data_IF_070116222709
#
_entry.id   IF_070116222709
#
_cell.length_a   1.000
_cell.length_b   1.000
_cell.length_c   1.000
_cell.angle_alpha   90.00
_cell.angle_beta   90.00
_cell.angle_gamma   90.00
#
_symmetry.space_group_name_H-M   'P 1'
#
loop_
_entity.id
_entity.type
_entity.pdbx_description
1 polymer ?
#
# COMPACT_ATOMS: atom_id res chain seq x y z
N UNK A 1 18.89 -8.31 -0.75
CA UNK A 1 19.31 -7.11 -1.56
C UNK A 1 18.62 -6.02 -0.74
N UNK A 2 19.75 -4.78 -0.38
CA UNK A 2 18.69 -3.36 -0.49
C UNK A 2 18.89 -3.06 -1.48
N UNK A 3 17.42 -2.75 -2.16
CA UNK A 3 16.65 -2.47 -3.35
C UNK A 3 17.50 -0.87 -3.10
N UNK A 4 18.17 -0.56 -4.45
CA UNK A 4 18.39 1.00 -4.21
C UNK A 4 18.09 1.92 -4.50
N UNK A 5 16.96 2.90 -3.74
CA UNK A 5 15.73 3.76 -3.95
C UNK A 5 16.54 4.68 -4.54
N UNK A 6 16.05 4.76 -5.85
CA UNK A 6 16.34 6.45 -7.10
C UNK A 6 16.24 7.50 -6.38
N UNK A 7 17.08 8.50 -6.97
CA UNK A 7 16.47 9.62 -6.49
C UNK A 7 14.74 10.10 -6.71
N UNK A 8 14.69 9.70 -7.97
CA UNK A 8 13.15 9.97 -8.43
C UNK A 8 12.03 9.09 -7.96
N UNK A 9 12.13 8.00 -7.13
CA UNK A 9 11.34 7.03 -6.54
C UNK A 9 11.45 7.47 -5.15
N UNK A 10 12.45 8.25 -4.42
CA UNK A 10 12.41 8.91 -3.20
C UNK A 10 11.66 10.38 -3.21
N UNK A 11 11.64 10.37 -4.32
CA UNK A 11 10.81 12.13 -4.54
C UNK A 11 9.14 11.74 -4.70
N UNK A 12 9.20 10.45 -5.59
CA UNK A 12 7.89 10.32 -5.43
C UNK A 12 7.73 10.19 -4.40
N UNK A 13 8.01 8.95 -3.63
CA UNK A 13 7.27 8.40 -2.57
C UNK A 13 7.14 9.48 -1.57
N UNK A 14 7.88 10.32 -1.37
CA UNK A 14 8.08 11.36 -0.17
C UNK A 14 6.44 12.38 -0.63
N UNK A 15 6.34 12.41 -1.47
CA UNK A 15 4.87 13.14 -2.27
C UNK A 15 3.78 12.57 -1.64
N UNK A 16 3.51 11.07 -1.73
CA UNK A 16 2.40 10.51 -1.45
C UNK A 16 2.16 10.33 -0.14
N UNK A 17 3.46 9.55 0.66
CA UNK A 17 3.49 9.97 2.03
C UNK A 17 3.29 11.12 2.62
N UNK A 18 3.27 12.34 1.97
CA UNK A 18 3.06 13.40 2.45
C UNK A 18 1.22 13.55 2.18
N UNK A 19 1.05 13.61 0.96
CA UNK A 19 -0.74 13.61 0.60
C UNK A 19 -1.25 11.83 1.61
N UNK A 20 -0.67 11.07 1.96
CA UNK A 20 -1.33 10.09 3.14
C UNK A 20 -1.58 10.67 4.59
N UNK A 21 -0.04 11.75 4.98
CA UNK A 21 -0.63 12.12 6.12
C UNK A 21 -1.67 13.17 6.67
N UNK A 22 -1.65 13.89 5.13
CA UNK A 22 -2.88 14.54 4.87
C UNK A 22 -4.44 13.80 4.79
N UNK A 23 -4.36 13.01 4.77
CA UNK A 23 -5.48 11.91 4.57
C UNK A 23 -6.49 12.46 3.09
N UNK A 24 -5.59 12.99 2.10
CA UNK A 24 -6.40 13.84 1.06
C UNK A 24 -5.85 12.65 -0.56
N UNK A 25 -5.70 10.89 0.12
CA UNK A 25 -5.19 9.96 -0.80
C UNK A 25 -6.53 10.70 -2.22
N UNK A 26 -7.52 10.59 -2.35
CA UNK A 26 -8.48 10.66 -2.77
C UNK A 26 -8.57 12.18 -3.56
N UNK A 27 -7.84 12.92 -3.46
CA UNK A 27 -7.95 14.31 -4.30
C UNK A 27 -6.05 14.32 -4.64
N UNK A 28 -5.45 13.26 -4.53
CA UNK A 28 -4.05 13.13 -4.74
C UNK A 28 -3.57 13.70 -5.89
N UNK A 29 -4.09 13.73 -6.75
CA UNK A 29 -4.16 14.31 -8.29
C UNK A 29 -4.03 16.45 -8.16
N UNK A 30 -4.37 16.49 -6.90
CA UNK A 30 -4.69 18.35 -6.90
C UNK A 30 -3.56 18.36 -6.40
N UNK A 31 -2.53 18.02 -5.51
CA UNK A 31 -1.62 18.03 -4.75
C UNK A 31 -0.10 18.56 -5.27
N UNK A 32 0.25 19.86 -5.26
CA UNK A 32 0.99 20.16 -6.03
C UNK A 32 2.88 19.44 -6.07
N UNK A 33 3.03 19.45 -7.03
CA UNK A 33 4.51 18.20 -7.16
C UNK A 33 4.86 18.49 -8.51
N UNK A 34 6.58 18.22 -8.64
CA UNK A 34 6.64 18.22 -10.15
C UNK A 34 6.26 17.06 -10.76
N UNK A 35 5.42 17.04 -11.33
CA UNK A 35 5.08 16.33 -12.81
C UNK A 35 5.93 15.77 -14.02
N UNK A 36 7.37 15.89 -14.17
CA UNK A 36 8.11 15.58 -14.69
C UNK A 36 9.03 14.87 -14.59
N UNK A 37 9.23 14.76 -12.83
CA UNK A 37 10.09 13.76 -12.02
C UNK A 37 8.79 12.61 -11.14
N UNK A 38 7.48 12.99 -10.88
CA UNK A 38 6.70 12.08 -10.44
C UNK A 38 6.99 10.58 -11.00
N UNK A 39 7.05 9.55 -10.60
CA UNK A 39 7.13 8.46 -11.54
C UNK A 39 5.67 7.91 -11.54
N UNK A 40 4.76 8.15 -10.59
CA UNK A 40 3.24 7.89 -11.45
C UNK A 40 2.87 8.91 -12.28
N UNK A 41 3.23 10.18 -12.20
CA UNK A 41 2.91 10.79 -13.41
C UNK A 41 3.91 10.60 -14.92
N UNK A 42 5.37 9.88 -14.42
CA UNK A 42 5.63 9.58 -15.70
C UNK A 42 6.62 8.43 -15.50
N UNK A 43 5.22 7.10 -15.90
CA UNK A 43 5.61 5.51 -15.36
C UNK A 43 7.26 5.34 -16.45
N UNK A 44 7.10 5.92 -17.56
CA UNK A 44 7.96 5.04 -18.71
C UNK A 44 9.23 6.19 -18.04
N UNK A 45 9.41 7.04 -17.07
CA UNK A 45 10.86 6.90 -16.54
C UNK A 45 11.13 6.02 -15.13
N UNK A 46 10.21 5.32 -15.03
CA UNK A 46 11.13 3.77 -13.90
C UNK A 46 12.20 3.25 -14.71
N UNK A 47 13.32 3.55 -14.30
CA UNK A 47 14.27 2.46 -14.22
C UNK A 47 13.71 0.88 -14.53
N UNK A 48 12.76 0.84 -13.75
CA UNK A 48 12.00 -0.59 -13.56
C UNK A 48 10.51 -0.93 -13.56
N UNK A 49 10.42 -2.10 -13.23
CA UNK A 49 8.88 -2.19 -13.54
C UNK A 49 8.09 -1.36 -13.06
N UNK A 50 7.13 -0.20 -13.70
CA UNK A 50 6.29 0.40 -13.38
C UNK A 50 5.13 -0.12 -12.09
N UNK A 51 4.81 -1.32 -12.70
CA UNK A 51 4.38 -1.90 -11.71
C UNK A 51 4.69 -1.96 -9.84
N UNK A 52 5.62 -2.45 -9.89
CA UNK A 52 6.37 -2.90 -8.75
C UNK A 52 6.37 -1.31 -8.03
N UNK A 53 6.44 -0.12 -9.15
CA UNK A 53 6.95 1.42 -8.22
C UNK A 53 5.58 1.72 -7.86
N UNK A 54 4.26 1.44 -8.28
CA UNK A 54 3.22 1.84 -8.29
C UNK A 54 2.71 1.60 -6.92
N UNK A 55 3.30 -0.49 -6.55
CA UNK A 55 3.40 -0.44 -5.58
C UNK A 55 3.60 -0.85 -4.13
N UNK A 56 4.94 -0.08 -4.47
CA UNK A 56 5.70 0.31 -3.63
C UNK A 56 5.48 1.87 -3.10
N UNK A 57 5.22 2.77 -3.47
CA UNK A 57 4.62 4.31 -3.34
C UNK A 57 3.33 3.88 -2.93
N UNK A 58 2.19 3.13 -3.15
CA UNK A 58 1.24 2.88 -1.91
C UNK A 58 1.78 2.16 -0.43
N UNK A 59 2.63 1.08 -0.48
CA UNK A 59 2.58 0.15 0.64
C UNK A 59 3.73 1.52 1.49
N UNK A 60 4.31 2.21 0.83
CA UNK A 60 5.29 3.59 1.71
C UNK A 60 3.87 4.68 2.52
N UNK A 61 2.69 4.53 1.37
CA UNK A 61 1.96 5.77 1.82
C UNK A 61 0.99 5.19 2.87
N UNK A 62 0.92 3.23 3.41
CA UNK A 62 -0.20 3.25 3.99
C UNK A 62 0.36 3.51 5.44
N UNK A 63 1.49 2.75 6.15
CA UNK A 63 1.90 3.51 7.72
C UNK A 63 2.08 4.73 7.73
N UNK A 64 1.97 5.61 7.05
CA UNK A 64 1.89 7.16 7.17
C UNK A 64 0.96 7.82 7.03
N UNK A 65 -0.12 6.85 6.65
CA UNK A 65 -2.08 7.19 7.43
C UNK A 65 -2.23 6.54 8.50
N UNK A 66 -2.29 5.08 8.45
CA UNK A 66 -2.26 4.20 9.75
C UNK A 66 -1.15 3.64 10.37
N UNK A 67 -0.47 4.85 11.33
CA UNK A 67 1.00 4.33 11.87
C UNK A 67 0.79 3.35 13.53
N UNK A 68 -0.06 2.99 13.12
CA UNK A 68 -0.38 2.32 14.72
C UNK A 68 -1.13 1.27 14.59
N UNK A 69 -1.54 0.18 14.94
CA UNK A 69 -2.56 -0.62 15.09
C UNK A 69 -3.23 -0.04 16.51
N UNK A 70 -4.58 0.06 16.59
CA UNK A 70 -5.73 0.24 17.72
C UNK A 70 -6.98 0.16 17.03
N UNK A 71 -7.78 -0.01 18.59
CA UNK A 71 -9.28 -0.53 18.00
C UNK A 71 -9.91 0.06 17.24
N UNK A 72 -10.15 1.76 16.18
CA UNK A 72 -10.18 1.99 15.23
C UNK A 72 -9.75 1.42 13.95
N UNK A 73 -8.70 0.97 14.04
CA UNK A 73 -8.45 0.44 12.62
C UNK A 73 -9.09 -0.98 12.62
N UNK A 74 -8.36 -2.00 13.41
CA UNK A 74 -9.78 -2.93 13.88
C UNK A 74 -10.95 -3.37 13.26
N UNK A 75 -11.43 -2.07 14.25
CA UNK A 75 -13.32 -1.64 13.01
C UNK A 75 -12.90 -1.89 11.90
N UNK A 76 -12.38 -0.60 11.36
CA UNK A 76 -12.23 -0.66 9.66
C UNK A 76 -12.11 -2.18 9.61
N UNK A 77 -11.02 -2.66 9.69
CA UNK A 77 -11.13 -4.57 9.26
C UNK A 77 -11.89 -5.02 9.26
N UNK A 78 -12.87 -4.76 10.75
CA UNK A 78 -13.79 -6.00 10.43
C UNK A 78 -15.09 -5.53 9.73
N UNK A 79 -15.13 -3.97 9.49
CA UNK A 79 -15.93 -3.29 8.31
C UNK A 79 -15.71 -3.90 6.80
N UNK A 80 -14.48 -3.83 6.24
CA UNK A 80 -14.04 -4.46 5.50
C UNK A 80 -14.40 -5.84 5.44
N UNK A 81 -14.30 -6.81 6.02
CA UNK A 81 -14.37 -7.99 6.08
C UNK A 81 -15.82 -8.19 6.14
N UNK A 82 -16.97 -7.41 6.87
CA UNK A 82 -18.33 -7.53 6.46
C UNK A 82 -18.73 -7.56 5.15
N UNK A 83 -18.35 -6.51 4.28
CA UNK A 83 -18.41 -5.93 3.30
C UNK A 83 -17.60 -6.66 1.64
N UNK A 84 -17.04 -7.81 2.21
CA UNK A 84 -16.42 -8.73 1.36
C UNK A 84 -17.66 -10.52 1.56
N UNK A 85 -18.30 -10.53 2.84
CA UNK A 85 -19.37 -11.35 2.95
C UNK A 85 -18.85 -12.51 4.19
N UNK A 86 -17.84 -11.86 4.61
CA UNK A 86 -17.00 -12.51 5.93
C UNK A 86 -17.78 -12.19 7.88
N UNK A 87 -17.80 -13.21 8.14
CA UNK A 87 -18.67 -13.71 9.38
C UNK A 87 -18.34 -13.15 10.09
N UNK A 88 -16.81 -12.98 10.11
CA UNK A 88 -15.61 -13.15 11.42
C UNK A 88 -15.50 -11.78 11.88
N UNK A 89 -15.19 -11.29 13.11
CA UNK A 89 -14.90 -10.24 13.72
C UNK A 89 -13.77 -10.90 14.85
N UNK A 90 -12.57 -9.69 14.65
CA UNK A 90 -11.09 -10.12 14.69
C UNK A 90 -11.13 -8.97 15.99
N UNK A 91 -10.61 -9.24 17.11
CA UNK A 91 -9.70 -8.22 18.23
C UNK A 91 -8.89 -7.49 17.72
N UNK A 92 -8.43 -6.41 18.52
CA UNK A 92 -6.85 -5.70 18.83
C UNK A 92 -6.21 -7.13 19.47
N UNK A 93 -6.53 -7.69 20.21
CA UNK A 93 -6.12 -8.74 20.96
C UNK A 93 -5.53 -9.88 20.43
N UNK A 94 -6.28 -10.12 19.60
CA UNK A 94 -5.87 -11.31 18.12
C UNK A 94 -5.01 -10.89 17.07
N UNK A 95 -4.95 -9.55 16.90
CA UNK A 95 -3.97 -9.22 16.00
C UNK A 95 -2.34 -8.60 16.77
N UNK A 96 -2.79 -8.53 17.71
CA UNK A 96 -1.15 -8.55 18.99
C UNK A 96 -0.66 -10.02 19.46
N UNK A 97 -1.19 -10.92 19.30
CA UNK A 97 -1.33 -12.19 19.75
C UNK A 97 -0.88 -13.34 18.62
N UNK A 98 -0.94 -12.68 17.60
CA UNK A 98 -0.34 -12.96 15.90
C UNK A 98 -1.80 -14.45 15.63
N UNK A 99 -2.98 -14.37 16.35
CA UNK A 99 -3.93 -15.34 15.94
C UNK A 99 -3.84 -15.64 13.99
N UNK A 100 -3.79 -16.82 13.75
CA UNK A 100 -4.18 -17.37 12.81
C UNK A 100 -5.22 -16.45 11.77
N UNK A 101 -6.07 -16.97 12.15
CA UNK A 101 -7.41 -15.96 11.40
C UNK A 101 -7.13 -14.78 11.77
N UNK A 102 -6.77 -13.94 12.82
CA UNK A 102 -6.72 -12.31 12.78
C UNK A 102 -5.47 -11.92 11.57
N UNK A 103 -4.52 -12.96 11.25
CA UNK A 103 -3.66 -12.54 10.40
C UNK A 103 -3.98 -12.44 9.25
N UNK A 104 -4.89 -13.63 8.95
CA UNK A 104 -5.39 -13.84 7.43
C UNK A 104 -6.70 -12.98 6.93
N UNK A 105 -6.97 -12.62 8.13
CA UNK A 105 -8.18 -10.80 7.90
C UNK A 105 -7.49 -9.72 7.77
N UNK A 106 -6.00 -9.31 8.40
CA UNK A 106 -5.40 -8.33 8.51
C UNK A 106 -4.52 -7.96 6.99
N UNK A 107 -4.22 -9.77 6.40
CA UNK A 107 -3.58 -9.96 5.36
C UNK A 107 -4.30 -9.04 3.50
N UNK A 108 -5.36 -9.74 4.15
CA UNK A 108 -6.92 -9.73 3.19
C UNK A 108 -6.94 -7.75 3.46
N UNK A 109 -7.11 -7.31 4.15
CA UNK A 109 -7.29 -5.94 4.77
C UNK A 109 -5.94 -5.41 3.70
N UNK A 110 -4.62 -5.28 3.97
CA UNK A 110 -3.77 -5.02 3.20
C UNK A 110 -3.56 -5.02 2.18
N UNK A 111 -4.54 -6.09 1.51
CA UNK A 111 -4.13 -6.24 0.14
C UNK A 111 -5.08 -5.24 -0.66
N UNK A 112 -6.46 -5.51 -0.04
CA UNK A 112 -7.49 -4.23 -0.52
C UNK A 112 -6.87 -2.91 -0.42
N UNK A 113 -6.14 -2.80 0.66
CA UNK A 113 -5.72 -1.01 0.88
C UNK A 113 -4.79 -0.76 -0.61
N UNK A 114 -4.29 -2.10 -0.87
CA UNK A 114 -3.15 -2.00 -1.94
C UNK A 114 -3.64 -1.77 -3.12
N UNK A 115 -4.67 -2.16 -3.71
CA UNK A 115 -5.56 -2.42 -4.46
C UNK A 115 -6.32 -1.02 -4.70
N UNK A 116 -6.95 -0.27 -3.18
CA UNK A 116 -7.41 1.01 -3.75
C UNK A 116 -6.70 1.95 -3.76
N UNK A 117 -5.42 1.95 -3.02
CA UNK A 117 -4.39 2.91 -3.13
C UNK A 117 -3.89 2.81 -5.43
N UNK A 118 -3.54 1.65 -5.78
CA UNK A 118 -3.23 1.24 -6.88
C UNK A 118 -4.64 2.26 -7.74
N UNK A 119 -5.62 2.12 -7.43
CA UNK A 119 -7.04 2.58 -8.33
C UNK A 119 -6.85 3.95 -8.46
N UNK A 120 -6.58 4.48 -6.74
CA UNK A 120 -6.17 6.07 -6.65
C UNK A 120 -5.04 6.64 -7.33
N UNK A 121 -4.06 5.80 -7.16
CA UNK A 121 -3.00 6.51 -8.80
C UNK A 121 -3.12 6.29 -9.73
N UNK A 122 -4.06 5.61 -10.37
CA UNK A 122 -4.50 6.09 -12.76
C UNK A 122 -4.86 6.49 -12.32
N UNK A 123 -5.28 7.57 -11.42
CA UNK A 123 -6.11 8.90 -11.59
C UNK A 123 -5.31 9.81 -11.70
N UNK A 124 -3.84 9.68 -10.92
CA UNK A 124 -3.34 10.53 -10.72
C UNK A 124 -2.90 11.72 -11.61
N UNK A 125 -2.47 11.60 -12.80
CA UNK A 125 -2.40 12.35 -13.86
C UNK A 125 -3.08 11.43 -15.34
N UNK A 126 -3.25 12.36 -16.13
CA UNK A 126 -3.58 11.47 -17.77
C UNK A 126 -2.65 10.62 -18.26
N UNK A 127 -1.34 10.28 -17.77
CA UNK A 127 -0.16 9.16 -18.20
C UNK A 127 0.09 8.32 -16.93
N UNK A 128 -0.33 8.01 -15.91
CA UNK A 128 -0.87 7.13 -15.37
C UNK A 128 -1.23 5.91 -15.40
N UNK A 129 -0.84 4.75 -15.10
CA UNK A 129 -0.91 3.81 -15.51
C UNK A 129 -2.34 2.95 -14.51
N UNK A 130 -3.58 2.27 -15.13
CA UNK A 130 -3.62 1.55 -13.87
C UNK A 130 -3.72 -0.12 -13.75
N UNK A 131 -3.24 -0.16 -13.21
CA UNK A 131 -2.81 -1.57 -12.14
C UNK A 131 -3.60 -2.19 -11.23
N UNK A 132 -3.49 -3.30 -10.95
CA UNK A 132 -4.39 -4.27 -9.73
C UNK A 132 -3.41 -5.12 -9.19
N UNK A 133 -3.35 -5.42 -8.32
CA UNK A 133 -2.57 -6.84 -7.67
C UNK A 133 -2.81 -7.81 -8.60
N UNK A 134 -3.73 -7.84 -9.21
CA UNK A 134 -3.91 -9.03 -10.29
C UNK A 134 -2.90 -9.08 -11.15
N UNK A 135 -2.57 -7.90 -11.74
CA UNK A 135 -1.50 -7.88 -12.58
C UNK A 135 -0.08 -8.35 -12.02
N UNK A 136 -0.04 -9.10 -10.92
CA UNK A 136 1.25 -9.76 -10.34
C UNK A 136 1.01 -11.52 -10.55
N UNK A 137 0.00 -11.77 -11.20
CA UNK A 137 -1.03 -12.62 -11.74
C UNK A 137 0.19 -13.61 -12.24
N UNK A 138 1.04 -14.73 -12.21
CA UNK A 138 1.35 -15.47 -13.22
C UNK A 138 3.32 -14.91 -13.62
N UNK A 139 3.14 -13.84 -12.89
CA UNK A 139 4.82 -13.55 -13.55
C UNK A 139 5.37 -13.17 -11.20
N UNK A 140 6.29 -14.34 -10.86
CA UNK A 140 7.02 -14.58 -9.62
C UNK A 140 7.61 -13.65 -9.00
N UNK A 141 8.37 -12.56 -10.17
CA UNK A 141 8.82 -11.14 -9.24
C UNK A 141 7.86 -10.32 -8.68
N UNK A 142 6.70 -10.44 -9.53
CA UNK A 142 5.43 -9.60 -9.11
C UNK A 142 4.70 -9.67 -7.95
N UNK A 143 5.04 -11.36 -7.59
CA UNK A 143 3.87 -11.23 -6.81
C UNK A 143 4.69 -11.60 -5.69
N UNK A 144 6.19 -12.06 -5.44
CA UNK A 144 7.19 -12.17 -4.60
C UNK A 144 7.00 -10.46 -4.00
N UNK A 145 7.23 -9.69 -4.75
CA UNK A 145 7.62 -7.90 -4.83
C UNK A 145 6.15 -7.87 -3.56
N UNK A 146 4.77 -8.19 -3.92
CA UNK A 146 3.74 -7.95 -3.41
C UNK A 146 3.67 -8.68 -1.77
N UNK A 147 4.32 -9.52 -2.12
CA UNK A 147 4.56 -9.99 -0.38
C UNK A 147 5.16 -9.80 -0.04
N UNK A 148 6.64 -9.35 -0.14
CA UNK A 148 7.22 -8.42 0.48
C UNK A 148 7.27 -7.38 1.09
N UNK A 149 6.01 -6.54 0.04
CA UNK A 149 4.88 -5.29 0.67
C UNK A 149 3.88 -5.38 1.12
N UNK A 150 3.52 -6.65 1.72
CA UNK A 150 2.30 -7.14 2.96
C UNK A 150 2.92 -6.92 3.85
N UNK A 151 4.20 -7.70 4.19
CA UNK A 151 5.08 -8.26 5.32
C UNK A 151 5.29 -6.58 5.73
N UNK A 152 6.20 -5.53 4.92
CA UNK A 152 6.45 -4.41 5.13
C UNK A 152 5.26 -3.67 5.80
N UNK A 153 4.37 -3.43 5.08
CA UNK A 153 3.31 -2.89 5.96
C UNK A 153 2.62 -3.51 7.12
N UNK A 154 2.64 -4.78 7.25
CA UNK A 154 2.76 -5.85 8.52
C UNK A 154 3.45 -5.48 9.59
N UNK A 155 4.86 -5.06 9.25
CA UNK A 155 5.72 -4.97 10.36
C UNK A 155 6.04 -3.48 10.85
N UNK A 156 5.38 -2.62 9.77
CA UNK A 156 5.37 -1.54 9.93
C UNK A 156 4.34 -1.12 11.14
N UNK A 157 2.88 -1.61 11.01
CA UNK A 157 1.77 -1.23 11.38
C UNK A 157 1.97 -2.15 13.00
N UNK A 158 1.80 -3.36 12.89
CA UNK A 158 1.62 -4.45 13.87
C UNK A 158 3.00 -4.43 14.68
N UNK A 159 3.93 -3.75 14.73
CA UNK A 159 5.02 -3.65 15.52
C UNK A 159 6.15 -4.63 15.35
N UNK A 160 5.69 -5.77 14.83
CA UNK A 160 6.83 -6.85 14.50
C UNK A 160 7.82 -6.83 13.90
N UNK A 161 8.79 -6.82 14.62
CA UNK A 161 10.32 -6.84 13.91
C UNK A 161 10.63 -8.09 13.12
N UNK A 162 11.08 -8.04 11.95
CA UNK A 162 12.07 -9.22 11.73
C UNK A 162 12.40 -9.85 12.56
N UNK A 163 12.51 -10.67 12.82
CA UNK A 163 13.19 -11.85 13.65
C UNK A 163 14.30 -12.62 12.75
#
# INVERSE_FOLDING_TARGET
>A
MKEKTTPLLQETMDHFQRIARENRFAENAAVPHDRDRCLVCRPEKASGDPFMVYVEVVARSIPERRPTLDEDLVAAVNEDLALYGHRQTITLKDLEEGSEEALKAWRLWVRNALDTGLELLSIHSPTSREFSLDDAQGDPARERFVEDRIQFITNAILGRKER
#
